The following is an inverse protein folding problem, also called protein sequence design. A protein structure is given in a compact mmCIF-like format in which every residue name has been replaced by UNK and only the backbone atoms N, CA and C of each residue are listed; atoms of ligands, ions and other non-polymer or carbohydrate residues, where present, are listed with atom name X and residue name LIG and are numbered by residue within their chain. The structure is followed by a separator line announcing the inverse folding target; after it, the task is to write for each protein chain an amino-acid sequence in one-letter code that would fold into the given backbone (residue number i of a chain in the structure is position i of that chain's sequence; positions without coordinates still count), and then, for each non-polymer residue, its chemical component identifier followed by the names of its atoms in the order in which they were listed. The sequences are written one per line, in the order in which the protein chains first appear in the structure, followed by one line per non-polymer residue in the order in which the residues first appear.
data_IF_472426513319
#
_entry.id   IF_472426513319
#
_cell.length_a   1.000
_cell.length_b   1.000
_cell.length_c   1.000
_cell.angle_alpha   90.00
_cell.angle_beta   90.00
_cell.angle_gamma   90.00
#
_symmetry.space_group_name_H-M   'P 1'
#
loop_
_entity.id
_entity.type
_entity.pdbx_description
1 polymer ?
#
# COMPACT_ATOMS: atom_id res chain seq x y z
N UNK A 1 5.06 -10.73 -12.05
CA UNK A 1 3.68 -10.50 -11.27
C UNK A 1 2.16 -10.66 -12.13
N UNK A 2 1.54 -11.50 -11.63
CA UNK A 2 0.25 -11.57 -12.06
C UNK A 2 -0.45 -10.26 -11.84
N UNK A 3 -1.70 -9.78 -12.56
CA UNK A 3 -2.22 -8.68 -11.90
C UNK A 3 -2.90 -8.78 -11.06
N UNK A 4 -3.46 -9.99 -10.33
CA UNK A 4 -3.98 -10.10 -8.98
C UNK A 4 -3.43 -10.52 -8.10
N UNK A 5 -1.72 -10.78 -8.08
CA UNK A 5 -1.22 -10.32 -6.89
C UNK A 5 0.00 -8.72 -6.75
N UNK A 6 -0.39 -7.77 -8.32
CA UNK A 6 -0.13 -6.65 -7.76
C UNK A 6 -1.47 -5.86 -7.11
N UNK A 7 -2.69 -6.29 -7.16
CA UNK A 7 -3.47 -5.60 -7.33
C UNK A 7 -3.77 -5.99 -5.96
N UNK A 8 -3.43 -7.52 -5.33
CA UNK A 8 -3.01 -7.77 -3.92
C UNK A 8 -2.58 -6.73 -2.90
N UNK A 9 -1.09 -6.58 -3.36
CA UNK A 9 -0.49 -6.19 -2.73
C UNK A 9 -0.17 -4.75 -2.82
N UNK A 10 -0.74 -4.03 -3.35
CA UNK A 10 -0.36 -3.02 -3.51
C UNK A 10 -1.99 -2.48 -2.09
N UNK A 11 -3.41 -3.27 -1.79
CA UNK A 11 -4.11 -3.19 -1.43
C UNK A 11 -3.68 -3.53 0.02
N UNK A 12 -2.69 -4.43 0.44
CA UNK A 12 -1.81 -4.44 1.35
C UNK A 12 -1.04 -3.23 2.12
N UNK A 13 -0.60 -2.57 0.58
CA UNK A 13 0.16 -1.46 1.02
C UNK A 13 -0.50 0.13 1.70
N UNK A 14 -2.25 -0.18 0.82
CA UNK A 14 -3.07 1.12 1.23
C UNK A 14 -3.25 0.62 2.68
N UNK A 15 -3.30 -0.65 3.39
CA UNK A 15 -4.21 -0.65 4.56
C UNK A 15 -3.10 -0.30 5.29
N UNK A 16 -1.41 -0.44 5.15
CA UNK A 16 -0.62 0.07 5.82
C UNK A 16 -0.76 1.60 6.23
N UNK A 17 -0.74 2.11 4.73
CA UNK A 17 -0.90 3.47 4.59
C UNK A 17 -2.31 4.40 5.37
N UNK A 18 -3.08 3.72 5.35
CA UNK A 18 -4.21 4.15 6.44
C UNK A 18 -4.02 3.88 7.67
N UNK A 19 -3.87 2.73 8.08
CA UNK A 19 -3.15 3.06 9.65
C UNK A 19 -2.11 3.94 9.80
N UNK A 20 -1.12 4.31 8.88
CA UNK A 20 -0.53 5.66 9.48
C UNK A 20 -0.97 6.77 9.46
N UNK A 21 -2.16 7.29 8.61
CA UNK A 21 -2.74 8.75 8.64
C UNK A 21 -3.92 8.18 9.75
N UNK A 22 -3.91 7.65 9.80
CA UNK A 22 -4.90 7.33 11.12
C UNK A 22 -4.35 8.30 12.72
N UNK A 23 -2.76 7.53 12.58
CA UNK A 23 -1.93 7.81 14.01
C UNK A 23 -1.56 9.30 13.44
N UNK A 24 -1.53 9.86 12.30
CA UNK A 24 -0.59 10.88 11.74
C UNK A 24 -1.63 11.84 10.79
N UNK A 25 -2.90 12.15 11.38
CA UNK A 25 -3.91 13.08 10.53
C UNK A 25 -3.21 14.44 9.74
N UNK A 26 -2.41 15.16 10.19
CA UNK A 26 -1.55 16.01 9.87
C UNK A 26 -0.87 15.92 8.33
N UNK A 27 -0.67 14.88 7.92
CA UNK A 27 0.02 14.41 6.97
C UNK A 27 -0.71 14.74 5.40
N UNK A 28 -2.04 14.88 5.90
CA UNK A 28 -2.98 14.53 4.74
C UNK A 28 -3.16 15.88 3.82
N UNK A 29 -2.97 16.98 5.44
CA UNK A 29 -2.74 18.50 4.80
C UNK A 29 -1.73 18.73 3.89
N UNK A 30 -0.90 17.94 3.28
CA UNK A 30 0.25 17.97 2.42
C UNK A 30 -0.11 16.99 1.32
N UNK A 31 -1.35 16.51 1.17
CA UNK A 31 -1.65 15.99 -0.03
C UNK A 31 -2.43 17.01 -0.68
N UNK A 32 -2.18 17.33 -2.36
CA UNK A 32 -2.90 17.88 -3.23
C UNK A 32 -4.27 17.52 -3.53
N UNK A 33 -4.85 18.13 -3.27
CA UNK A 33 -6.50 17.53 -3.69
C UNK A 33 -6.28 17.33 -5.11
N UNK A 34 -6.98 15.72 -5.56
CA UNK A 34 -7.09 15.62 -7.00
C UNK A 34 -5.94 14.47 -7.00
N UNK A 35 -4.81 14.57 -6.05
CA UNK A 35 -3.80 13.84 -6.36
C UNK A 35 -3.72 12.22 -6.18
N UNK A 36 -3.23 11.66 -7.19
CA UNK A 36 -3.35 10.32 -7.11
C UNK A 36 -1.90 9.97 -6.56
N UNK A 37 -2.39 8.73 -5.36
CA UNK A 37 -1.69 8.10 -4.68
C UNK A 37 -0.85 6.97 -5.47
N UNK A 38 0.44 6.53 -5.18
CA UNK A 38 1.23 5.47 -5.65
C UNK A 38 2.42 5.11 -4.65
N UNK A 39 1.68 4.07 -4.26
CA UNK A 39 2.87 3.33 -2.97
C UNK A 39 4.05 2.60 -3.63
N UNK A 40 5.44 2.99 -3.35
CA UNK A 40 6.60 2.19 -3.49
C UNK A 40 6.92 1.22 -2.49
N UNK A 41 7.09 -0.08 -2.77
CA UNK A 41 7.44 -0.90 -1.73
C UNK A 41 8.73 -0.61 -1.74
N UNK A 42 9.12 -0.25 -0.16
CA UNK A 42 10.69 -0.94 -0.61
C UNK A 42 11.77 -1.97 -0.58
N UNK A 43 11.03 -3.29 0.11
CA UNK A 43 11.26 -4.72 0.24
C UNK A 43 10.69 -5.70 -1.27
N UNK A 44 10.12 -5.01 -2.07
CA UNK A 44 9.56 -5.79 -3.50
C UNK A 44 10.24 -5.08 -4.97
N UNK A 45 10.96 -5.27 -5.22
CA UNK A 45 11.48 -4.67 -6.57
C UNK A 45 10.86 -5.12 -7.52
N UNK A 46 10.35 -6.27 -7.55
CA UNK A 46 8.78 -6.26 -8.63
C UNK A 46 8.01 -5.82 -8.86
N UNK A 47 7.14 -5.41 -7.39
CA UNK A 47 5.92 -4.29 -6.93
C UNK A 47 6.51 -3.13 -7.80
N UNK A 48 7.66 -2.50 -6.96
CA UNK A 48 8.33 -1.21 -7.26
C UNK A 48 8.16 -0.60 -8.78
N UNK A 49 8.43 -1.99 -9.21
CA UNK A 49 9.03 -1.67 -10.61
C UNK A 49 7.44 -1.35 -11.63
N UNK A 50 6.35 -2.23 -11.41
CA UNK A 50 5.11 -1.71 -11.83
C UNK A 50 4.53 -0.81 -11.29
N UNK A 51 4.98 -0.17 -9.93
CA UNK A 51 4.33 0.91 -9.57
C UNK A 51 4.81 2.28 -9.69
N UNK A 52 6.18 2.34 -10.43
CA UNK A 52 6.94 3.36 -10.84
C UNK A 52 6.63 3.46 -12.97
N UNK A 53 5.97 2.26 -13.32
CA UNK A 53 5.23 2.28 -14.62
C UNK A 53 3.98 3.18 -14.77
N UNK A 54 3.24 2.74 -13.49
CA UNK A 54 1.75 3.72 -12.84
C UNK A 54 2.10 4.99 -12.97
N UNK A 55 3.15 5.83 -12.32
CA UNK A 55 3.72 6.56 -11.85
C UNK A 55 4.16 7.50 -13.13
N UNK A 56 4.95 6.83 -14.06
CA UNK A 56 5.10 7.56 -15.37
C UNK A 56 3.55 7.64 -16.45
N UNK A 57 2.85 6.87 -16.73
CA UNK A 57 1.59 6.81 -16.85
C UNK A 57 0.82 8.01 -16.00
N UNK A 58 0.73 8.11 -14.76
CA UNK A 58 0.03 9.08 -14.55
C UNK A 58 0.48 10.78 -14.46
N UNK A 59 2.14 11.03 -15.02
CA UNK A 59 2.87 11.83 -14.75
C UNK A 59 2.32 12.62 -16.43
N UNK A 60 2.72 11.47 -17.41
CA UNK A 60 2.24 11.29 -18.92
C UNK A 60 1.07 11.90 -18.61
N UNK A 61 -0.24 11.91 -18.31
CA UNK A 61 -2.13 12.13 -18.22
C UNK A 61 -1.72 13.72 -17.42
N UNK A 62 -0.60 14.28 -16.66
CA UNK A 62 -0.70 15.46 -16.10
C UNK A 62 -1.43 15.51 -14.85
N UNK A 63 -1.55 14.43 -14.44
CA UNK A 63 -2.06 14.17 -13.37
C UNK A 63 -1.24 14.29 -12.31
N UNK A 64 -1.82 15.14 -10.52
CA UNK A 64 -1.25 15.18 -9.89
C UNK A 64 -0.89 13.82 -9.06
N UNK A 65 0.52 13.50 -8.71
CA UNK A 65 0.98 12.18 -8.29
C UNK A 65 1.34 12.25 -6.84
N UNK A 66 0.79 11.54 -5.73
CA UNK A 66 1.75 11.69 -4.37
C UNK A 66 2.55 9.79 -4.11
N UNK A 67 3.72 10.00 -4.06
CA UNK A 67 4.67 8.88 -3.83
C UNK A 67 4.95 9.04 -2.59
N UNK A 68 4.51 7.47 -1.85
CA UNK A 68 4.67 7.28 -0.32
C UNK A 68 5.12 5.92 -0.42
N UNK A 69 6.94 6.22 0.40
CA UNK A 69 7.63 4.41 -0.21
C UNK A 69 7.20 4.34 1.72
N UNK A 70 6.98 2.55 1.89
CA UNK A 70 6.84 1.97 3.08
C UNK A 70 7.26 0.47 2.53
N UNK A 71 6.90 -0.24 3.66
CA UNK A 71 7.21 -1.82 3.19
C UNK A 71 6.40 -2.61 2.93
N UNK A 72 6.33 -3.48 2.46
CA UNK A 72 5.23 -4.32 2.78
C UNK A 72 5.25 -4.83 4.17
N UNK A 73 3.60 -4.67 4.64
CA UNK A 73 3.79 -5.26 5.86
C UNK A 73 4.41 -7.42 6.14
N UNK A 74 4.82 -7.64 6.90
CA UNK A 74 4.95 -8.50 7.11
C UNK A 74 3.90 -9.55 7.71
N UNK A 75 3.21 -10.73 7.30
CA UNK A 75 1.83 -11.18 7.77
C UNK A 75 2.05 -11.52 9.37
N UNK A 76 1.23 -10.84 9.86
CA UNK A 76 1.04 -10.72 11.95
C UNK A 76 1.21 -12.22 12.13
N UNK A 77 2.47 -12.68 13.47
CA UNK A 77 2.12 -13.91 13.99
C UNK A 77 1.37 -14.46 14.83
N UNK A 78 -0.43 -15.17 14.09
CA UNK A 78 -1.14 -14.99 15.36
C UNK A 78 -0.41 -16.37 16.51
N UNK A 79 -1.35 -15.61 17.52
CA UNK A 79 -1.60 -17.11 18.80
C UNK A 79 -2.92 -17.31 18.21
N UNK A 80 -3.01 -18.72 18.01
CA UNK A 80 -4.18 -19.71 17.90
C UNK A 80 -4.38 -20.73 19.51
N UNK A 81 -5.59 -19.94 19.07
CA UNK A 81 -6.38 -21.16 20.62
C UNK A 81 -7.17 -22.11 20.11
N UNK A 82 -7.25 -23.09 20.52
CA UNK A 82 -8.22 -24.20 19.92
C UNK A 82 -8.82 -24.77 20.79
N UNK A 83 -10.36 -24.68 20.98
CA UNK A 83 -10.78 -25.38 22.32
C UNK A 83 -12.34 -25.86 22.04
N UNK A 84 -11.96 -27.25 22.03
CA UNK A 84 -12.88 -28.37 22.28
C UNK A 84 -14.34 -28.81 23.04
N UNK A 85 -15.32 -28.64 22.34
CA UNK A 85 -16.29 -29.02 23.33
C UNK A 85 -16.46 -30.37 23.69
N UNK A 86 -16.28 -30.85 24.48
CA UNK A 86 -16.53 -32.17 25.00
C UNK A 86 -18.12 -32.92 24.58
N UNK A 87 -18.16 -34.11 24.01
CA UNK A 87 -19.08 -34.60 23.93
C UNK A 87 -19.86 -35.43 24.60
#
# INVERSE_FOLDING_TARGET
MSKNEIVRKNLDLHAEWIRYIFEHPEVLDKIPQGAQLVILPNNDPALAKENNKTIGRLKAEGLPVVIVHLDLPKPPRPQIEVITANS
#
